data_IF_455150072625
#
_entry.id   IF_455150072625
#
_cell.length_a   1.000
_cell.length_b   1.000
_cell.length_c   1.000
_cell.angle_alpha   90.00
_cell.angle_beta   90.00
_cell.angle_gamma   90.00
#
_symmetry.space_group_name_H-M   'P 1'
#
loop_
_entity.id
_entity.type
_entity.pdbx_description
1 polymer ?
#
# COMPACT_ATOMS: atom_id res chain seq x y z
N UNK A 1 -3.36 -40.29 -8.76
CA UNK A 1 -3.39 -38.16 -9.60
C UNK A 1 -2.00 -37.88 -8.82
N UNK A 2 -1.15 -37.16 -10.33
CA UNK A 2 0.24 -37.05 -9.96
C UNK A 2 -0.17 -35.42 -9.62
N UNK A 3 0.67 -35.22 -8.01
CA UNK A 3 0.70 -34.34 -7.41
C UNK A 3 1.62 -33.15 -8.30
N UNK A 4 0.84 -31.72 -9.04
CA UNK A 4 1.68 -31.20 -9.31
C UNK A 4 2.59 -30.11 -8.69
N UNK A 5 4.00 -30.56 -8.87
CA UNK A 5 5.07 -29.60 -7.79
C UNK A 5 4.79 -28.03 -8.37
N UNK A 6 3.35 -27.59 -8.49
CA UNK A 6 3.21 -26.52 -8.83
C UNK A 6 3.03 -25.50 -8.03
N UNK A 7 3.82 -24.65 -7.38
CA UNK A 7 3.84 -23.23 -6.35
C UNK A 7 3.50 -22.51 -6.89
N UNK A 8 2.05 -21.75 -6.32
CA UNK A 8 1.59 -20.60 -6.71
C UNK A 8 1.90 -19.32 -5.60
N UNK A 9 2.29 -18.65 -6.28
CA UNK A 9 2.85 -17.27 -5.59
C UNK A 9 1.97 -15.94 -6.42
N UNK A 10 1.67 -15.18 -4.97
CA UNK A 10 0.10 -14.81 -5.48
C UNK A 10 1.12 -12.72 -5.04
N UNK A 11 0.76 -12.24 -6.17
CA UNK A 11 1.77 -10.69 -6.36
C UNK A 11 0.52 -9.85 -6.25
N UNK A 12 0.68 -9.00 -5.59
CA UNK A 12 -0.10 -7.43 -5.63
C UNK A 12 0.67 -6.33 -5.20
N UNK A 13 0.08 -5.06 -5.38
CA UNK A 13 0.60 -3.67 -5.34
C UNK A 13 -0.92 -3.08 -4.38
N UNK A 14 -0.11 -2.38 -2.92
CA UNK A 14 -0.22 -1.77 -2.43
C UNK A 14 -0.27 -0.35 -2.05
N UNK A 15 -1.28 0.53 -1.86
CA UNK A 15 -0.45 1.89 -1.97
C UNK A 15 -0.95 2.15 -0.03
N UNK A 16 -0.24 2.84 0.42
CA UNK A 16 -0.03 3.07 1.81
C UNK A 16 -0.24 4.68 1.81
N UNK A 17 -1.14 5.32 2.25
CA UNK A 17 -1.36 6.73 2.26
C UNK A 17 -1.37 7.16 3.71
N UNK A 18 -0.38 7.67 4.18
CA UNK A 18 0.11 8.43 5.13
C UNK A 18 -0.71 9.95 5.50
N UNK A 19 -1.90 10.16 5.90
CA UNK A 19 -2.87 11.40 6.07
C UNK A 19 -2.50 11.61 7.57
N UNK A 20 -1.66 12.79 7.73
CA UNK A 20 -1.47 13.52 8.64
C UNK A 20 -2.46 14.20 9.25
N UNK A 21 -4.18 14.15 9.37
CA UNK A 21 -4.65 14.45 10.41
C UNK A 21 -4.36 14.05 11.60
N UNK A 22 -3.73 15.01 12.26
CA UNK A 22 -3.21 14.75 13.88
C UNK A 22 -4.58 15.00 14.93
N UNK A 23 -6.12 15.67 14.15
CA UNK A 23 -6.95 15.28 15.38
C UNK A 23 -8.13 15.32 14.77
N UNK A 24 -8.86 14.30 15.47
CA UNK A 24 -10.41 14.56 15.49
C UNK A 24 -11.17 16.00 15.95
N UNK A 25 -11.57 16.37 14.54
CA UNK A 25 -12.29 17.63 14.84
C UNK A 25 -13.99 17.18 15.22
N UNK A 26 -14.30 18.19 16.04
CA UNK A 26 -15.49 17.82 16.56
C UNK A 26 -16.56 18.86 16.29
N UNK A 27 -17.68 19.24 15.78
CA UNK A 27 -18.21 20.23 15.82
C UNK A 27 -20.13 19.78 16.34
N UNK A 28 -20.70 20.99 16.75
CA UNK A 28 -22.25 21.17 17.11
C UNK A 28 -22.97 21.26 16.27
N UNK A 29 -24.37 20.56 16.18
CA UNK A 29 -25.35 20.95 14.92
C UNK A 29 -25.17 22.19 14.64
N UNK A 30 -25.45 22.71 13.36
CA UNK A 30 -25.25 23.65 12.47
C UNK A 30 -24.05 24.26 12.85
N UNK A 31 -22.76 23.94 13.04
CA UNK A 31 -21.66 24.56 13.17
C UNK A 31 -21.13 24.39 11.83
N UNK A 32 -20.75 25.21 11.11
CA UNK A 32 -19.97 25.05 9.81
C UNK A 32 -18.23 24.20 9.74
N UNK A 33 -18.22 23.23 9.63
CA UNK A 33 -16.84 22.66 9.15
C UNK A 33 -15.92 23.00 8.02
N UNK A 34 -14.84 24.03 8.67
CA UNK A 34 -14.29 24.78 7.68
C UNK A 34 -12.82 23.93 7.68
N UNK A 35 -12.53 22.79 6.82
CA UNK A 35 -11.40 22.13 6.69
C UNK A 35 -10.15 23.04 5.78
N UNK A 36 -9.15 23.14 6.50
CA UNK A 36 -8.39 24.02 6.26
C UNK A 36 -7.20 22.49 5.38
N UNK A 37 -7.06 22.73 4.41
CA UNK A 37 -6.01 21.63 3.31
C UNK A 37 -4.84 21.91 2.87
N UNK A 38 -4.41 23.10 2.90
CA UNK A 38 -3.38 23.77 2.52
C UNK A 38 -2.31 23.52 3.15
N UNK A 39 -2.26 22.50 4.27
CA UNK A 39 -1.48 22.49 4.68
C UNK A 39 -1.21 20.46 4.78
N UNK A 40 -2.32 19.91 4.31
CA UNK A 40 -2.03 18.40 4.15
C UNK A 40 -0.81 18.02 3.18
N UNK A 41 -0.37 17.52 4.22
CA UNK A 41 0.95 16.79 3.86
C UNK A 41 0.64 15.17 3.21
N UNK A 42 0.18 14.98 2.33
CA UNK A 42 -0.27 13.36 1.81
C UNK A 42 1.04 13.07 1.83
N UNK A 43 1.74 11.81 2.20
CA UNK A 43 2.56 10.87 1.84
C UNK A 43 2.33 9.35 1.57
N UNK A 44 2.50 9.23 0.32
CA UNK A 44 1.95 7.75 -0.02
C UNK A 44 3.42 6.68 -0.25
N UNK A 45 2.99 5.70 0.18
CA UNK A 45 4.15 4.64 -0.11
C UNK A 45 3.79 3.79 -0.90
N UNK A 46 4.19 3.04 -1.77
CA UNK A 46 3.76 1.96 -2.82
C UNK A 46 4.63 0.60 -1.97
N UNK A 47 3.71 -0.43 -2.09
CA UNK A 47 4.15 -2.02 -1.58
C UNK A 47 3.75 -2.86 -2.41
N UNK A 48 4.90 -3.58 -2.98
CA UNK A 48 4.50 -4.44 -3.78
C UNK A 48 5.17 -6.44 -3.25
N UNK A 49 3.98 -7.29 -2.88
CA UNK A 49 4.85 -8.25 -2.10
C UNK A 49 4.49 -9.44 -2.65
N UNK A 50 5.09 -10.53 -2.25
CA UNK A 50 5.22 -12.14 -2.89
C UNK A 50 4.67 -12.66 -1.97
N UNK A 51 3.55 -13.46 -2.20
CA UNK A 51 2.81 -14.41 -0.93
C UNK A 51 2.54 -15.94 -1.34
N UNK A 52 2.97 -16.66 -0.82
CA UNK A 52 2.53 -18.01 -1.18
C UNK A 52 2.11 -18.70 0.43
N UNK A 53 1.37 -19.57 0.09
CA UNK A 53 0.39 -20.32 0.74
C UNK A 53 1.19 -21.21 2.07
N UNK A 54 2.37 -21.78 1.51
CA UNK A 54 3.35 -22.53 2.24
C UNK A 54 4.52 -21.89 2.75
N UNK A 55 5.26 -20.30 2.50
CA UNK A 55 6.21 -19.94 3.25
C UNK A 55 5.52 -18.47 3.57
N UNK A 56 4.15 -18.04 3.37
CA UNK A 56 4.18 -16.43 3.78
C UNK A 56 4.46 -15.64 2.83
N UNK A 57 4.67 -14.39 3.17
CA UNK A 57 5.59 -13.18 2.59
C UNK A 57 7.09 -13.82 2.28
N UNK A 58 7.09 -14.07 1.08
CA UNK A 58 8.10 -14.58 0.04
C UNK A 58 9.03 -13.27 0.53
N UNK A 59 8.90 -12.14 -0.61
CA UNK A 59 9.50 -10.96 -0.56
C UNK A 59 8.72 -9.71 -0.39
N UNK A 60 9.34 -8.38 -0.70
CA UNK A 60 8.71 -7.26 -0.71
C UNK A 60 9.43 -5.89 -0.75
N UNK A 61 8.90 -5.08 -1.72
CA UNK A 61 9.54 -3.95 -1.72
C UNK A 61 8.53 -2.86 -1.39
N UNK A 62 9.27 -1.79 -0.97
CA UNK A 62 8.51 -0.45 -0.24
C UNK A 62 9.04 0.86 -1.21
N UNK A 63 8.59 1.47 -1.63
CA UNK A 63 8.68 2.23 -2.92
C UNK A 63 8.10 3.81 -2.76
N UNK A 64 8.78 4.91 -2.68
CA UNK A 64 8.39 6.49 -2.01
C UNK A 64 7.21 6.82 -2.98
N UNK A 65 6.68 6.39 -4.38
CA UNK A 65 5.77 6.30 -5.26
C UNK A 65 5.40 5.24 -5.64
N UNK A 66 4.30 5.33 -6.46
CA UNK A 66 3.83 4.05 -7.30
C UNK A 66 4.93 3.31 -7.84
N UNK A 67 4.90 1.99 -7.80
CA UNK A 67 5.88 0.85 -8.67
C UNK A 67 5.45 1.38 -9.94
N UNK A 68 7.00 1.32 -10.75
CA UNK A 68 6.93 1.66 -12.08
C UNK A 68 7.19 0.11 -12.96
N UNK A 69 7.11 -0.24 -14.03
CA UNK A 69 8.00 -1.21 -14.49
C UNK A 69 9.19 -1.82 -14.62
N UNK A 70 10.01 -0.55 -14.72
CA UNK A 70 11.65 -0.78 -14.01
C UNK A 70 11.25 -1.50 -12.85
N UNK A 71 10.89 -0.75 -11.78
CA UNK A 71 10.93 -1.49 -10.38
C UNK A 71 10.11 -2.88 -10.42
N UNK A 72 9.24 -3.42 -11.26
CA UNK A 72 8.55 -4.44 -11.41
C UNK A 72 9.20 -5.20 -11.37
N UNK A 73 10.01 -5.16 -12.67
CA UNK A 73 11.03 -5.99 -13.33
C UNK A 73 12.03 -6.35 -12.50
N UNK A 74 12.55 -5.51 -11.93
CA UNK A 74 13.61 -5.77 -10.44
C UNK A 74 13.18 -6.15 -9.06
N UNK A 75 12.03 -6.19 -9.16
CA UNK A 75 11.22 -7.32 -8.35
C UNK A 75 10.63 -8.89 -8.39
N UNK A 76 10.73 -9.29 -9.69
CA UNK A 76 10.86 -10.52 -9.99
C UNK A 76 11.74 -11.15 -10.28
N UNK A 77 12.84 -10.36 -10.77
CA UNK A 77 14.06 -11.12 -11.01
C UNK A 77 14.71 -11.55 -9.92
#
# INVERSE_FOLDING_TARGET
MRESNTHVVYLDETMFTFSTFRSKGWAHNRDRIRINDSNLRVTTLAVIAAISEEHGLIDYIVHPKAINSEVFVAFIN
#
